data_IF_429629899935
#
_entry.id   IF_429629899935
#
_cell.length_a   1.000
_cell.length_b   1.000
_cell.length_c   1.000
_cell.angle_alpha   90.00
_cell.angle_beta   90.00
_cell.angle_gamma   90.00
#
_symmetry.space_group_name_H-M   'P 1'
#
loop_
_entity.id
_entity.type
_entity.pdbx_description
1 polymer ?
#
# COMPACT_ATOMS: atom_id res chain seq x y z
N UNK A 1 -24.32 1.01 5.25
CA UNK A 1 -23.57 1.58 5.53
C UNK A 1 -23.02 1.32 6.52
N UNK A 2 -21.08 1.30 6.37
CA UNK A 2 -20.16 0.99 7.61
C UNK A 2 -20.22 2.44 8.56
N UNK A 3 -20.60 2.69 9.75
CA UNK A 3 -20.33 3.86 9.78
C UNK A 3 -18.66 3.97 10.67
N UNK A 4 -18.81 5.12 9.77
CA UNK A 4 -17.20 6.33 9.66
C UNK A 4 -16.63 6.35 10.80
N UNK A 5 -17.44 6.18 12.41
CA UNK A 5 -16.04 6.22 13.21
C UNK A 5 -15.55 5.29 13.83
N UNK A 6 -14.35 4.58 13.10
CA UNK A 6 -12.89 3.24 13.49
C UNK A 6 -12.75 2.71 12.53
N UNK A 7 -11.86 2.12 12.63
CA UNK A 7 -10.83 1.65 11.71
C UNK A 7 -11.87 0.48 11.60
N UNK A 8 -12.33 -0.20 10.36
CA UNK A 8 -13.26 -1.34 9.98
C UNK A 8 -12.31 -2.73 10.73
N UNK A 9 -11.05 -2.57 10.40
CA UNK A 9 -10.31 -3.54 10.48
C UNK A 9 -10.28 -3.98 12.52
N UNK A 10 -9.99 -2.63 13.43
CA UNK A 10 -10.25 -3.12 14.56
C UNK A 10 -12.02 -3.11 15.21
N UNK A 11 -12.53 -2.48 14.44
CA UNK A 11 -13.64 -2.41 15.08
C UNK A 11 -15.30 -3.97 14.19
N UNK A 12 -14.58 -3.93 13.20
CA UNK A 12 -15.76 -5.05 12.35
C UNK A 12 -15.28 -6.61 12.30
N UNK A 13 -13.73 -6.50 12.05
CA UNK A 13 -13.11 -7.89 11.39
C UNK A 13 -12.46 -8.38 13.16
N UNK A 14 -13.11 -9.11 13.55
CA UNK A 14 -13.27 -9.59 15.03
C UNK A 14 -13.90 -10.62 15.17
N UNK A 15 -14.13 -11.40 14.12
CA UNK A 15 -14.42 -12.81 13.86
C UNK A 15 -14.60 -13.20 12.32
N UNK A 16 -14.80 -14.40 12.49
CA UNK A 16 -14.43 -15.04 10.89
C UNK A 16 -15.58 -14.58 10.22
N UNK A 17 -15.33 -13.82 9.13
CA UNK A 17 -16.20 -12.96 7.70
C UNK A 17 -15.58 -13.65 6.09
N UNK A 18 -16.98 -13.78 5.77
CA UNK A 18 -16.94 -14.22 4.35
C UNK A 18 -15.85 -13.44 3.74
N UNK A 19 -15.06 -13.51 2.95
CA UNK A 19 -14.17 -12.37 2.01
C UNK A 19 -14.12 -13.06 0.73
N UNK A 20 -13.19 -12.59 -0.43
CA UNK A 20 -12.87 -12.71 -1.13
C UNK A 20 -11.49 -13.84 -1.41
N UNK A 21 -10.94 -13.72 -0.52
CA UNK A 21 -9.80 -14.89 0.02
C UNK A 21 -10.67 -16.48 0.55
N UNK A 22 -11.48 -16.30 0.97
CA UNK A 22 -12.21 -17.50 1.38
C UNK A 22 -13.29 -17.88 0.13
N UNK A 23 -13.32 -17.29 -0.79
CA UNK A 23 -14.06 -17.75 -2.47
C UNK A 23 -12.84 -18.27 -2.76
N UNK A 24 -11.64 -17.31 -2.98
CA UNK A 24 -10.84 -18.15 -3.81
C UNK A 24 -10.17 -19.59 -3.43
N UNK A 25 -9.69 -19.24 -2.10
CA UNK A 25 -9.40 -20.39 -1.30
C UNK A 25 -10.55 -21.87 -1.65
N UNK A 26 -11.84 -21.73 -1.43
CA UNK A 26 -12.45 -22.61 -2.39
C UNK A 26 -12.19 -23.12 -3.89
N UNK A 27 -11.78 -22.01 -4.97
CA UNK A 27 -11.81 -22.36 -6.38
C UNK A 27 -10.14 -23.00 -6.06
N UNK A 28 -9.52 -23.32 -5.13
CA UNK A 28 -8.56 -24.12 -5.30
C UNK A 28 -7.30 -23.51 -5.23
N UNK A 29 -7.03 -22.23 -5.14
CA UNK A 29 -6.36 -20.70 -4.83
C UNK A 29 -5.13 -20.76 -3.50
N UNK A 30 -4.02 -20.57 -3.85
CA UNK A 30 -3.66 -20.27 -2.33
C UNK A 30 -3.44 -18.90 -2.07
N UNK A 31 -4.40 -18.61 -1.03
CA UNK A 31 -4.32 -16.99 -0.66
C UNK A 31 -3.53 -16.33 0.31
N UNK A 32 -2.59 -15.51 0.29
CA UNK A 32 -1.26 -14.60 1.11
C UNK A 32 -1.81 -13.18 0.97
N UNK A 33 -1.84 -12.65 2.01
CA UNK A 33 -2.09 -11.13 2.41
C UNK A 33 -0.56 -10.57 3.18
N UNK A 34 -0.06 -9.81 2.27
CA UNK A 34 1.24 -9.23 2.44
C UNK A 34 1.13 -7.28 2.67
N UNK A 35 1.89 -7.55 4.01
CA UNK A 35 1.98 -5.37 4.00
C UNK A 35 3.46 -5.43 4.90
N UNK A 36 3.97 -4.69 3.95
CA UNK A 36 5.59 -4.54 4.93
C UNK A 36 5.50 -3.36 6.20
N UNK A 37 4.66 -3.48 7.02
CA UNK A 37 4.12 -3.03 8.16
C UNK A 37 4.22 -4.02 9.24
N UNK A 38 3.87 -3.54 10.30
CA UNK A 38 3.94 -4.42 11.36
C UNK A 38 2.58 -5.63 11.59
N UNK A 39 2.73 -7.24 12.25
CA UNK A 39 1.59 -7.43 12.20
C UNK A 39 0.68 -7.26 13.07
N UNK A 40 0.94 -6.60 14.01
CA UNK A 40 0.33 -6.23 15.50
C UNK A 40 -0.26 -4.97 15.56
N UNK A 41 0.09 -3.98 14.14
CA UNK A 41 -0.60 -2.72 13.97
C UNK A 41 -1.93 -2.89 13.56
N UNK A 42 -2.87 -1.99 13.67
CA UNK A 42 -4.49 -2.53 13.64
C UNK A 42 -4.51 -4.00 13.62
N UNK A 43 -4.19 -4.79 14.50
CA UNK A 43 -4.13 -6.35 14.42
C UNK A 43 -4.08 -7.22 12.99
N UNK A 44 -3.48 -6.78 12.23
CA UNK A 44 -3.89 -7.13 11.24
C UNK A 44 -3.32 -8.88 10.89
N UNK A 45 -2.94 -9.61 11.56
CA UNK A 45 -2.78 -10.91 11.96
C UNK A 45 -3.86 -11.39 12.06
N UNK A 46 -4.35 -11.00 12.95
CA UNK A 46 -6.15 -11.68 13.42
C UNK A 46 -7.11 -11.38 12.32
N UNK A 47 -6.76 -10.13 11.56
CA UNK A 47 -7.57 -9.32 10.64
C UNK A 47 -7.68 -10.65 9.38
N UNK A 48 -6.45 -11.03 8.80
CA UNK A 48 -6.92 -11.44 7.68
C UNK A 48 -6.91 -13.16 7.83
N UNK A 49 -6.48 -13.47 9.14
CA UNK A 49 -6.88 -14.82 9.20
C UNK A 49 -8.08 -14.87 9.80
N UNK A 50 -9.12 -13.85 10.05
CA UNK A 50 -10.71 -14.16 10.26
C UNK A 50 -10.84 -13.69 8.72
N UNK A 51 -10.89 -12.88 7.60
CA UNK A 51 -10.76 -13.02 6.34
C UNK A 51 -10.35 -14.19 5.70
N UNK A 52 -10.02 -15.08 6.23
CA UNK A 52 -9.32 -16.82 5.65
C UNK A 52 -8.47 -16.84 4.58
N UNK A 53 -7.32 -15.24 4.81
CA UNK A 53 -6.12 -15.90 4.19
C UNK A 53 -5.32 -17.25 4.31
N UNK A 54 -5.15 -17.72 3.94
CA UNK A 54 -3.93 -18.91 4.39
C UNK A 54 -2.72 -18.99 4.44
N UNK A 55 -2.13 -17.13 4.61
CA UNK A 55 -0.74 -16.66 4.70
C UNK A 55 -1.46 -15.06 5.21
N UNK A 56 -0.48 -14.75 6.24
CA UNK A 56 -0.08 -12.91 6.24
C UNK A 56 1.39 -13.03 6.25
N UNK A 57 2.22 -12.27 5.35
CA UNK A 57 3.41 -12.31 5.12
C UNK A 57 3.35 -10.35 5.51
N UNK A 58 4.14 -10.48 6.74
CA UNK A 58 4.37 -9.02 7.26
C UNK A 58 5.85 -8.28 7.16
N UNK A 59 6.17 -7.43 7.55
CA UNK A 59 7.89 -7.16 7.88
C UNK A 59 8.55 -7.67 8.67
N UNK A 60 7.96 -8.36 9.35
CA UNK A 60 9.06 -9.32 10.83
C UNK A 60 9.08 -10.61 9.40
N UNK A 61 8.54 -11.22 8.34
CA UNK A 61 8.58 -12.01 8.13
C UNK A 61 9.58 -11.41 6.53
N UNK A 62 9.30 -10.58 6.10
CA UNK A 62 10.19 -10.14 4.57
C UNK A 62 11.94 -9.68 5.14
N UNK A 63 11.74 -9.81 6.25
CA UNK A 63 13.58 -8.96 6.57
C UNK A 63 13.97 -9.22 8.25
N UNK A 64 14.41 -9.47 8.35
CA UNK A 64 15.12 -9.59 9.72
C UNK A 64 15.09 -8.56 10.92
N UNK A 65 14.96 -8.26 12.06
CA UNK A 65 14.94 -7.12 12.86
C UNK A 65 16.20 -5.87 12.95
N UNK A 66 17.79 -6.92 12.49
CA UNK A 66 18.64 -6.25 12.43
C UNK A 66 19.07 -5.27 10.78
N UNK A 67 18.71 -5.84 9.87
CA UNK A 67 18.60 -5.63 8.61
C UNK A 67 17.49 -4.29 8.26
N UNK A 68 16.55 -4.40 9.31
CA UNK A 68 15.35 -3.50 8.84
C UNK A 68 15.46 -2.10 8.68
N UNK A 69 16.21 -1.67 9.54
CA UNK A 69 16.91 0.21 9.45
C UNK A 69 17.60 0.19 8.01
N UNK A 70 17.97 -0.67 7.32
CA UNK A 70 18.23 -0.87 5.73
C UNK A 70 16.92 -0.70 4.97
N UNK A 71 16.03 -0.88 5.23
CA UNK A 71 15.08 -0.97 4.50
C UNK A 71 13.83 0.09 4.90
N UNK A 72 14.31 0.97 5.55
CA UNK A 72 13.10 1.81 6.29
C UNK A 72 13.88 3.43 5.90
N UNK A 73 12.98 4.07 4.99
CA UNK A 73 13.14 5.39 4.83
C UNK A 73 13.36 6.26 5.75
N UNK A 74 13.43 7.83 5.29
CA UNK A 74 13.92 8.37 6.55
C UNK A 74 12.53 9.43 6.80
N UNK A 75 11.50 8.70 6.37
CA UNK A 75 9.65 9.10 6.93
C UNK A 75 9.83 8.00 8.37
N UNK A 76 10.49 7.05 7.99
CA UNK A 76 10.50 5.60 9.12
C UNK A 76 9.58 4.80 8.79
N UNK A 77 9.05 4.95 7.00
CA UNK A 77 8.57 3.77 6.33
C UNK A 77 9.30 2.59 5.99
N UNK A 78 9.01 1.23 5.56
CA UNK A 78 9.37 0.16 4.87
C UNK A 78 9.57 0.63 3.10
N UNK A 79 10.86 0.12 3.05
CA UNK A 79 10.31 0.42 1.49
C UNK A 79 9.74 -0.97 0.97
N UNK A 80 8.82 -0.55 -0.16
CA UNK A 80 8.02 -1.31 -1.16
C UNK A 80 8.89 -2.73 -1.78
N UNK A 81 9.98 -2.81 -2.35
CA UNK A 81 11.08 -3.97 -2.55
C UNK A 81 10.64 -4.78 -1.83
N UNK A 82 10.31 -4.87 -0.59
CA UNK A 82 10.16 -6.00 0.19
C UNK A 82 9.08 -6.52 -0.26
N UNK A 83 7.94 -6.04 -0.41
CA UNK A 83 6.68 -6.71 -0.96
C UNK A 83 6.64 -7.09 -2.02
N UNK A 84 7.72 -6.55 -3.40
CA UNK A 84 7.54 -7.40 -4.91
C UNK A 84 8.53 -7.83 -4.78
N UNK A 85 9.93 -8.07 -4.04
CA UNK A 85 10.87 -9.34 -3.84
C UNK A 85 9.84 -10.77 -3.04
N UNK A 86 8.70 -10.46 -2.41
CA UNK A 86 7.69 -11.36 -1.38
C UNK A 86 7.37 -11.78 -2.49
N UNK A 87 6.48 -11.26 -3.37
CA UNK A 87 5.31 -11.96 -4.28
C UNK A 87 6.00 -12.24 -5.18
N UNK A 88 7.07 -12.09 -5.74
CA UNK A 88 8.16 -12.87 -6.71
C UNK A 88 8.89 -14.06 -6.28
N UNK A 89 8.95 -14.21 -5.00
CA UNK A 89 9.71 -15.63 -4.35
C UNK A 89 8.30 -16.20 -4.03
N UNK A 90 7.17 -15.93 -4.11
CA UNK A 90 6.25 -16.95 -4.00
C UNK A 90 5.35 -17.38 -5.66
N UNK A 91 5.60 -16.28 -6.36
CA UNK A 91 5.22 -16.78 -7.76
C UNK A 91 6.08 -17.80 -8.31
N UNK A 92 7.42 -17.94 -7.97
CA UNK A 92 8.78 -18.49 -8.02
C UNK A 92 8.42 -19.95 -7.75
N UNK A 93 8.06 -19.90 -6.34
CA UNK A 93 7.65 -21.34 -5.76
C UNK A 93 6.52 -21.89 -6.14
N UNK A 94 5.57 -21.24 -6.28
CA UNK A 94 4.01 -21.80 -6.63
C UNK A 94 3.58 -22.19 -8.02
N UNK A 95 4.50 -23.13 -8.74
CA UNK A 95 4.42 -23.15 -10.28
C UNK A 95 3.01 -23.62 -10.34
N UNK A 96 2.87 -25.03 -9.43
CA UNK A 96 1.58 -25.63 -10.14
C UNK A 96 0.20 -25.52 -9.15
N UNK A 97 0.13 -24.37 -8.05
CA UNK A 97 -0.88 -23.70 -7.63
C UNK A 97 -1.52 -22.39 -8.20
N UNK A 98 -2.52 -22.68 -8.29
CA UNK A 98 -2.98 -20.85 -8.32
C UNK A 98 -2.95 -20.01 -7.06
N UNK A 99 -2.33 -18.31 -7.25
CA UNK A 99 -2.00 -17.69 -6.27
C UNK A 99 -3.28 -16.72 -6.21
N UNK A 100 -3.54 -16.40 -5.20
CA UNK A 100 -4.14 -15.32 -4.68
C UNK A 100 -3.05 -14.49 -3.73
N UNK A 101 -3.22 -13.46 -4.13
CA UNK A 101 -2.37 -12.50 -3.14
C UNK A 101 -3.20 -10.98 -3.65
N UNK A 102 -2.99 -10.29 -1.72
CA UNK A 102 -3.05 -9.27 -1.86
C UNK A 102 -2.24 -8.68 -1.27
N UNK A 103 -1.70 -7.54 -1.94
CA UNK A 103 -0.27 -7.34 -1.37
C UNK A 103 -1.18 -5.43 -1.04
N UNK A 104 -0.59 -4.95 0.32
CA UNK A 104 -0.88 -3.65 0.38
C UNK A 104 0.87 -3.15 1.32
N UNK A 105 1.27 -1.42 0.41
CA UNK A 105 2.42 -0.85 0.51
C UNK A 105 2.37 0.65 1.31
N UNK A 106 3.78 0.50 1.86
CA UNK A 106 3.55 1.47 3.00
C UNK A 106 4.62 2.95 2.54
N UNK A 107 5.39 2.17 1.55
CA UNK A 107 6.79 3.25 1.60
C UNK A 107 6.29 5.21 1.27
N UNK A 108 4.93 4.93 0.33
CA UNK A 108 4.30 6.63 0.18
C UNK A 108 3.40 6.62 1.16
N UNK A 109 3.39 6.36 2.35
CA UNK A 109 2.43 6.86 3.59
C UNK A 109 2.81 8.07 3.99
N UNK A 110 1.70 9.13 4.19
CA UNK A 110 1.71 10.24 4.64
C UNK A 110 2.72 9.80 6.34
N UNK A 111 3.72 10.99 7.21
CA UNK A 111 3.73 12.60 6.60
C UNK A 111 4.78 12.48 5.49
N UNK A 112 4.86 13.86 4.43
CA UNK A 112 5.73 13.79 3.32
C UNK A 112 6.47 14.99 3.69
N UNK A 113 6.84 15.45 4.65
CA UNK A 113 8.08 16.95 5.09
C UNK A 113 9.51 16.45 5.05
N UNK A 114 9.60 14.52 4.99
CA UNK A 114 10.72 14.50 5.07
C UNK A 114 12.07 14.30 4.27
N UNK A 115 11.56 14.99 2.91
CA UNK A 115 12.50 14.34 1.68
C UNK A 115 12.75 13.01 1.25
N UNK A 116 12.48 11.58 2.02
CA UNK A 116 12.87 10.49 2.10
C UNK A 116 13.12 10.28 0.81
N UNK A 117 12.56 10.88 -0.45
CA UNK A 117 12.81 10.02 -1.80
C UNK A 117 13.90 11.03 -2.50
N UNK A 118 14.20 11.99 -1.93
CA UNK A 118 15.52 13.63 -2.15
C UNK A 118 14.42 14.71 -2.46
N UNK A 119 15.27 15.40 -2.85
CA UNK A 119 14.64 16.76 -2.97
C UNK A 119 14.65 17.09 -4.34
N UNK A 120 13.65 18.01 -4.59
CA UNK A 120 13.29 18.44 -6.20
C UNK A 120 13.71 17.84 -6.98
N UNK A 121 12.86 16.67 -7.10
CA UNK A 121 12.90 15.72 -8.18
C UNK A 121 11.66 15.89 -9.10
N UNK A 122 10.95 16.79 -8.59
CA UNK A 122 9.92 17.37 -9.31
C UNK A 122 10.19 19.25 -9.24
N UNK A 123 9.67 19.46 -10.61
CA UNK A 123 9.68 21.33 -10.59
C UNK A 123 8.38 21.48 -10.25
N UNK A 124 7.95 22.06 -8.94
CA UNK A 124 6.68 22.41 -9.37
C UNK A 124 6.08 24.44 -9.43
N UNK A 125 5.89 24.39 -10.08
CA UNK A 125 5.86 25.61 -11.29
C UNK A 125 4.52 26.43 -10.77
N UNK A 126 3.45 25.79 -10.12
CA UNK A 126 2.37 26.93 -9.70
C UNK A 126 2.55 27.82 -8.78
N UNK A 127 2.02 28.99 -9.04
CA UNK A 127 2.41 30.20 -8.46
C UNK A 127 1.64 30.19 -7.34
N UNK A 128 1.85 30.80 -5.89
CA UNK A 128 0.99 30.77 -4.77
C UNK A 128 1.37 29.67 -3.31
N UNK A 129 1.69 28.58 -4.36
CA UNK A 129 1.97 27.30 -3.27
C UNK A 129 3.32 27.72 -2.23
N UNK A 130 3.00 27.52 -1.06
CA UNK A 130 4.04 27.24 -0.05
C UNK A 130 5.34 26.20 -0.68
N UNK A 131 6.24 26.81 -0.16
CA UNK A 131 7.72 26.11 -0.28
C UNK A 131 7.36 24.41 1.00
N UNK A 132 6.86 25.13 1.42
CA UNK A 132 6.14 23.51 2.81
C UNK A 132 5.58 22.25 1.60
N UNK A 133 4.64 22.89 0.97
CA UNK A 133 3.52 22.57 0.24
C UNK A 133 4.16 22.01 -1.39
N UNK A 134 5.17 22.72 -1.70
CA UNK A 134 5.87 22.12 -2.85
C UNK A 134 6.77 21.50 -2.13
N UNK A 135 7.28 20.89 -1.12
CA UNK A 135 7.74 19.87 -0.58
C UNK A 135 7.12 18.88 -0.40
N UNK A 136 6.24 19.04 0.18
CA UNK A 136 5.59 17.91 0.43
C UNK A 136 5.02 17.46 -0.94
N UNK A 137 4.36 17.75 -1.54
CA UNK A 137 3.98 17.48 -3.10
C UNK A 137 5.36 16.76 -3.96
N UNK A 138 6.56 17.18 -3.88
CA UNK A 138 7.75 16.65 -4.57
C UNK A 138 8.07 14.64 -3.91
N UNK A 139 7.87 15.20 -2.45
CA UNK A 139 7.99 13.84 -1.73
C UNK A 139 6.68 12.89 -2.34
N UNK A 140 5.85 13.03 -2.12
CA UNK A 140 4.42 12.07 -2.97
C UNK A 140 4.58 11.77 -4.28
N UNK A 141 5.16 12.96 -4.84
CA UNK A 141 5.28 12.59 -6.61
C UNK A 141 5.86 11.46 -6.83
N UNK A 142 7.11 11.65 -5.99
CA UNK A 142 8.35 10.93 -6.06
C UNK A 142 7.96 9.18 -4.97
N UNK A 143 7.21 9.35 -4.27
CA UNK A 143 6.74 8.10 -4.28
C UNK A 143 5.84 7.59 -5.00
N UNK A 144 4.63 8.26 -5.90
CA UNK A 144 3.87 7.45 -6.62
C UNK A 144 4.72 7.22 -8.17
N UNK A 145 5.75 7.94 -8.11
CA UNK A 145 7.03 7.35 -9.77
C UNK A 145 7.71 6.24 -8.87
N UNK A 146 7.97 5.92 -7.72
CA UNK A 146 8.70 4.65 -7.37
C UNK A 146 7.41 3.42 -7.49
N UNK A 147 6.24 3.93 -6.93
CA UNK A 147 5.46 3.07 -6.80
C UNK A 147 5.06 2.28 -8.08
N UNK A 148 4.70 3.33 -9.56
CA UNK A 148 5.03 2.97 -10.42
C UNK A 148 6.07 1.99 -11.30
N UNK A 149 7.15 2.37 -10.96
CA UNK A 149 8.38 2.10 -11.28
C UNK A 149 8.22 0.24 -10.87
N UNK A 150 7.74 0.07 -9.27
CA UNK A 150 7.41 -1.13 -8.71
C UNK A 150 6.14 -1.90 -9.42
N UNK A 151 5.55 -1.03 -10.13
CA UNK A 151 4.58 -2.10 -10.69
C UNK A 151 4.69 -2.60 -11.89
N UNK A 152 5.18 -1.91 -12.94
CA UNK A 152 6.09 -1.98 -14.34
C UNK A 152 6.78 -3.39 -14.05
N UNK A 153 7.84 -3.44 -13.02
CA UNK A 153 8.11 -4.71 -12.50
C UNK A 153 7.41 -5.74 -12.55
N UNK A 154 6.92 -5.90 -11.50
CA UNK A 154 6.14 -6.89 -11.39
C UNK A 154 4.92 -6.96 -12.48
N UNK A 155 4.50 -6.29 -13.43
CA UNK A 155 3.76 -6.37 -14.77
C UNK A 155 4.79 -7.18 -15.59
N UNK A 156 6.26 -7.11 -15.83
CA UNK A 156 7.09 -7.30 -16.51
C UNK A 156 7.83 -8.93 -16.12
N UNK A 157 7.28 -9.11 -14.47
CA UNK A 157 7.41 -10.28 -14.13
C UNK A 157 6.71 -11.29 -14.80
N UNK A 158 5.19 -10.43 -14.16
CA UNK A 158 4.11 -11.38 -14.71
C UNK A 158 3.78 -12.22 -15.86
N UNK A 159 4.31 -11.29 -17.00
CA UNK A 159 4.29 -12.15 -18.15
C UNK A 159 5.42 -12.96 -18.49
N UNK A 160 6.70 -13.23 -17.87
CA UNK A 160 7.72 -14.15 -17.80
C UNK A 160 6.95 -15.51 -17.06
N UNK A 161 6.04 -15.43 -16.06
CA UNK A 161 5.28 -16.40 -15.53
C UNK A 161 5.33 -17.70 -16.60
N UNK A 162 4.57 -17.44 -18.16
CA UNK A 162 3.85 -18.21 -18.87
C UNK A 162 2.53 -18.65 -18.09
N UNK A 163 1.94 -18.14 -17.66
CA UNK A 163 0.51 -18.35 -17.12
C UNK A 163 -0.64 -17.15 -17.23
N UNK A 164 -2.08 -17.30 -17.38
CA UNK A 164 -2.58 -16.38 -17.19
C UNK A 164 -2.64 -15.51 -15.48
N UNK A 165 -2.67 -14.22 -15.87
CA UNK A 165 -2.22 -13.63 -14.92
C UNK A 165 -2.91 -12.27 -14.66
N UNK A 166 -3.78 -12.01 -13.65
CA UNK A 166 -4.79 -11.20 -13.56
C UNK A 166 -4.41 -10.01 -12.34
N UNK A 167 -4.07 -8.41 -12.66
CA UNK A 167 -3.52 -7.87 -11.90
C UNK A 167 -4.80 -7.05 -11.43
N UNK A 168 -4.69 -6.34 -10.21
CA UNK A 168 -5.80 -5.18 -9.90
C UNK A 168 -5.21 -4.17 -8.87
N UNK A 169 -4.86 -2.96 -9.47
CA UNK A 169 -4.36 -1.80 -9.15
C UNK A 169 -5.31 -0.95 -8.37
N UNK A 170 -5.16 -0.18 -7.63
CA UNK A 170 -5.79 0.56 -6.79
C UNK A 170 -5.18 1.56 -5.37
N UNK A 171 -5.49 2.62 -5.19
CA UNK A 171 -5.31 3.24 -4.35
C UNK A 171 -6.42 3.07 -2.94
N UNK A 172 -5.97 2.56 -1.74
CA UNK A 172 -6.43 2.54 -0.59
C UNK A 172 -8.04 3.98 -0.06
N UNK A 173 -6.84 5.01 -0.10
CA UNK A 173 -7.45 6.73 0.08
C UNK A 173 -6.59 7.72 -0.69
N UNK A 174 -7.09 8.92 -0.39
CA UNK A 174 -6.55 9.97 -0.73
C UNK A 174 -5.38 10.18 0.38
N UNK A 175 -4.54 10.68 -0.26
CA UNK A 175 -3.52 10.98 0.20
C UNK A 175 -3.61 12.30 1.21
N UNK A 176 -2.52 12.37 2.35
CA UNK A 176 -2.68 13.82 3.60
C UNK A 176 -2.08 14.11 2.84
N UNK A 177 -2.08 15.57 2.01
CA UNK A 177 -1.54 16.55 1.52
C UNK A 177 -2.01 18.14 2.09
N UNK A 178 -2.63 18.24 3.31
CA UNK A 178 -3.11 19.00 3.97
C UNK A 178 -3.56 20.26 2.32
N UNK A 179 -2.56 21.45 2.79
CA UNK A 179 -3.44 22.52 1.94
C UNK A 179 -3.17 22.47 0.50
N UNK A 180 -2.68 21.68 0.32
CA UNK A 180 -1.94 21.22 -1.22
C UNK A 180 -3.40 21.41 -2.30
N UNK A 181 -4.38 20.55 -1.61
CA UNK A 181 -5.33 19.75 -2.70
C UNK A 181 -6.40 21.65 -2.64
N UNK A 182 -6.23 22.60 -1.66
CA UNK A 182 -7.41 23.53 -1.50
C UNK A 182 -6.36 24.62 -2.99
N UNK A 183 -5.04 24.33 -2.56
CA UNK A 183 -3.92 25.57 -3.45
C UNK A 183 -4.35 25.12 -4.86
N UNK A 184 -4.23 23.94 -5.26
CA UNK A 184 -4.68 23.25 -6.18
C UNK A 184 -6.36 23.47 -7.04
N UNK A 185 -7.15 23.95 -6.35
CA UNK A 185 -8.33 23.68 -6.99
C UNK A 185 -8.83 22.60 -6.78
N UNK A 186 -8.47 21.67 -5.96
CA UNK A 186 -9.22 20.01 -5.95
C UNK A 186 -10.73 20.06 -5.27
N UNK A 187 -11.28 20.66 -4.43
CA UNK A 187 -12.53 20.64 -3.95
C UNK A 187 -13.21 22.27 -5.14
N UNK A 188 -14.26 21.86 -5.18
CA UNK A 188 -14.94 22.35 -5.92
C UNK A 188 -15.68 23.48 -4.61
N UNK A 189 -16.34 23.31 -3.38
CA UNK A 189 -16.51 24.09 -2.95
C UNK A 189 -16.28 23.60 -0.89
N UNK A 190 -16.26 23.83 0.42
CA UNK A 190 -16.21 23.34 1.06
C UNK A 190 -17.15 22.30 1.76
N UNK A 191 -18.15 22.13 0.80
CA UNK A 191 -18.93 20.67 1.36
C UNK A 191 -18.57 19.40 0.93
N UNK A 192 -18.08 19.69 -0.66
CA UNK A 192 -16.77 18.71 -1.02
C UNK A 192 -15.56 18.56 -0.62
N UNK A 193 -14.90 19.27 0.05
CA UNK A 193 -13.87 19.32 0.93
C UNK A 193 -14.49 18.76 2.24
N UNK A 194 -15.36 18.71 3.06
CA UNK A 194 -16.20 17.77 3.87
C UNK A 194 -16.42 16.36 3.92
N UNK A 195 -17.21 16.31 2.76
CA UNK A 195 -17.46 14.86 2.38
C UNK A 195 -16.02 14.09 1.70
N UNK A 196 -15.34 14.68 1.16
CA UNK A 196 -14.05 13.70 0.61
C UNK A 196 -12.93 13.75 1.87
N UNK A 197 -12.98 14.29 3.30
CA UNK A 197 -12.27 14.30 4.28
C UNK A 197 -12.78 13.42 5.64
N UNK A 198 -14.20 12.95 5.68
CA UNK A 198 -14.77 12.02 6.48
C UNK A 198 -14.74 10.69 5.55
#
# INVERSE_FOLDING_TARGET
MLNHNGLAYVSKLKRPTYSLAQHMNRLGYDSTAMHNNGKYFYNRSAVYQNLGFNRFTSIENMVSAVDRKKYTNKGGWANDDLIYQSIHAQLQQSQDQPQFIYAITVENHFNYNDDRFGKDNFKITKDGISDVNKRQLNTYLSGMQRADQHFKTLIDEAKKLGRPTMIIFFGDHLPNLGEVFDQFGFYANAEEKAQKNN
#
